data_IF_113509263783
#
_entry.id   IF_113509263783
#
_cell.length_a   1.000
_cell.length_b   1.000
_cell.length_c   1.000
_cell.angle_alpha   90.00
_cell.angle_beta   90.00
_cell.angle_gamma   90.00
#
_symmetry.space_group_name_H-M   'P 1'
#
loop_
_entity.id
_entity.type
_entity.pdbx_description
1 polymer ?
#
# COMPACT_ATOMS: atom_id res chain seq x y z
N UNK A 1 18.84 2.46 6.15
CA UNK A 1 17.36 1.48 6.40
C UNK A 1 17.07 0.72 5.53
N UNK A 2 16.45 -0.44 5.98
CA UNK A 2 17.50 -2.13 4.97
C UNK A 2 16.43 -2.44 3.87
N UNK A 3 15.30 -1.26 3.81
CA UNK A 3 14.85 -1.92 2.33
C UNK A 3 14.57 -0.28 1.00
N UNK A 4 15.81 0.77 1.31
CA UNK A 4 15.71 1.82 0.41
C UNK A 4 15.43 1.78 -0.84
N UNK A 5 15.87 0.78 -1.39
CA UNK A 5 15.45 0.74 -2.66
C UNK A 5 14.30 0.44 -3.24
N UNK A 6 13.50 -0.57 -2.49
CA UNK A 6 12.58 -0.79 -2.63
C UNK A 6 11.05 -0.03 -2.24
N UNK A 7 11.66 0.74 -1.73
CA UNK A 7 10.64 1.93 -1.01
C UNK A 7 10.88 3.02 -2.05
N UNK A 8 11.82 3.56 -2.39
CA UNK A 8 11.67 4.33 -3.68
C UNK A 8 11.05 3.87 -4.87
N UNK A 9 11.36 2.40 -5.44
CA UNK A 9 10.54 2.12 -6.44
C UNK A 9 9.14 1.89 -6.38
N UNK A 10 8.65 1.42 -5.18
CA UNK A 10 7.31 1.98 -4.87
C UNK A 10 6.62 3.00 -4.73
N UNK A 11 7.21 4.57 -3.76
CA UNK A 11 7.36 5.74 -4.37
C UNK A 11 7.14 5.97 -5.21
N UNK A 12 7.76 5.68 -6.42
CA UNK A 12 7.78 5.95 -7.72
C UNK A 12 6.42 5.66 -8.70
N UNK A 13 5.74 4.20 -8.22
CA UNK A 13 4.86 3.87 -8.47
C UNK A 13 3.31 4.88 -8.08
N UNK A 14 3.62 4.99 -6.87
CA UNK A 14 2.42 5.56 -6.07
C UNK A 14 2.38 7.21 -6.64
N UNK A 15 3.49 7.93 -7.30
CA UNK A 15 3.77 8.98 -8.15
C UNK A 15 3.08 8.97 -9.06
N UNK A 16 3.31 7.67 -10.18
CA UNK A 16 2.57 7.48 -11.19
C UNK A 16 0.96 7.34 -11.04
N UNK A 17 0.46 6.91 -9.93
CA UNK A 17 -0.67 6.65 -9.98
C UNK A 17 -1.11 8.01 -9.65
N UNK A 18 -0.74 8.91 -8.78
CA UNK A 18 -1.53 10.71 -8.65
C UNK A 18 -0.95 10.89 -9.73
N UNK A 19 -0.05 10.97 -10.42
CA UNK A 19 -0.10 11.66 -11.52
C UNK A 19 -1.37 11.36 -13.18
N UNK A 20 -1.07 10.24 -12.98
CA UNK A 20 -2.83 9.75 -14.08
C UNK A 20 -3.48 10.19 -13.27
N UNK A 21 -4.11 10.02 -11.85
CA UNK A 21 -5.40 9.93 -11.73
C UNK A 21 -5.57 11.35 -10.79
N UNK A 22 -4.65 12.37 -10.20
CA UNK A 22 -5.19 13.33 -10.10
C UNK A 22 -5.81 12.88 -8.63
N UNK A 23 -6.24 13.51 -7.70
CA UNK A 23 -7.17 13.51 -6.26
C UNK A 23 -8.65 13.23 -6.77
N UNK A 24 -9.36 12.85 -5.56
CA UNK A 24 -10.60 12.83 -5.77
C UNK A 24 -11.61 11.67 -5.87
N UNK A 25 -10.78 10.38 -5.64
CA UNK A 25 -11.70 8.78 -5.67
C UNK A 25 -11.39 8.01 -4.32
N UNK A 26 -12.12 7.14 -3.88
CA UNK A 26 -12.08 6.44 -2.96
C UNK A 26 -10.54 5.74 -3.06
N UNK A 27 -10.16 5.08 -1.87
CA UNK A 27 -8.97 4.41 -1.31
C UNK A 27 -8.56 3.09 -2.60
N UNK A 28 -10.23 2.51 -2.88
CA UNK A 28 -10.19 1.55 -3.02
C UNK A 28 -9.82 1.31 -4.68
N UNK A 29 -10.35 2.60 -5.40
CA UNK A 29 -9.65 3.03 -6.83
C UNK A 29 -7.88 3.18 -6.99
N UNK A 30 -7.23 3.81 -5.74
CA UNK A 30 -5.97 3.99 -5.60
C UNK A 30 -4.97 2.82 -5.67
N UNK A 31 -5.58 1.92 -4.40
CA UNK A 31 -5.38 0.20 -4.22
C UNK A 31 -5.56 -0.44 -5.77
N UNK A 32 -6.13 -0.32 -6.50
CA UNK A 32 -6.23 -1.11 -7.75
C UNK A 32 -5.08 -0.90 -8.58
N UNK A 33 -5.01 0.77 -8.86
CA UNK A 33 -4.07 1.55 -9.29
C UNK A 33 -2.72 1.07 -9.03
N UNK A 34 -2.81 1.06 -7.61
CA UNK A 34 -1.13 0.78 -7.64
C UNK A 34 -0.80 -0.35 -7.79
N UNK A 35 -1.67 -1.52 -7.23
CA UNK A 35 -1.15 -2.94 -8.08
C UNK A 35 -1.00 -2.81 -8.86
N UNK A 36 -1.45 -2.54 -10.31
CA UNK A 36 -1.65 -2.66 -11.65
C UNK A 36 -0.14 -1.71 -12.03
N UNK A 37 0.22 -0.79 -10.88
CA UNK A 37 2.01 0.23 -11.43
C UNK A 37 2.92 -0.73 -10.76
N UNK A 38 2.24 -1.28 -9.39
CA UNK A 38 3.73 -2.18 -9.01
C UNK A 38 3.86 -3.31 -9.88
N UNK A 39 3.19 -4.15 -9.95
CA UNK A 39 2.81 -5.21 -11.26
C UNK A 39 3.54 -4.67 -12.64
N UNK A 40 3.51 -3.72 -13.08
CA UNK A 40 4.55 -3.30 -14.02
C UNK A 40 5.70 -2.73 -13.84
N UNK A 41 6.14 -2.77 -12.76
CA UNK A 41 7.49 -2.47 -12.10
C UNK A 41 8.07 -3.79 -11.75
N UNK A 42 7.19 -4.87 -11.76
CA UNK A 42 8.02 -6.16 -11.34
C UNK A 42 8.05 -6.47 -10.12
N UNK A 43 6.78 -5.69 -9.31
CA UNK A 43 7.20 -5.95 -7.78
C UNK A 43 5.73 -7.09 -7.16
N UNK A 44 6.00 -8.23 -6.92
CA UNK A 44 4.76 -8.94 -6.21
C UNK A 44 4.09 -8.35 -5.25
N UNK A 45 2.78 -8.09 -5.44
CA UNK A 45 1.67 -7.15 -3.96
C UNK A 45 0.72 -8.10 -4.44
N UNK A 46 0.41 -8.36 -3.23
CA UNK A 46 -0.85 -8.85 -2.33
C UNK A 46 -1.54 -7.54 -1.24
N UNK A 47 -2.79 -7.47 -2.25
CA UNK A 47 -3.97 -6.52 -1.01
C UNK A 47 -4.68 -7.39 -0.47
N UNK A 48 -5.21 -6.58 0.57
CA UNK A 48 -6.16 -6.77 1.81
C UNK A 48 -5.47 -8.01 2.21
N UNK A 49 -4.12 -8.17 3.61
CA UNK A 49 -4.05 -9.14 3.68
C UNK A 49 -4.06 -9.10 5.30
N UNK A 50 -4.37 -10.04 6.06
CA UNK A 50 -5.13 -10.32 6.81
C UNK A 50 -3.61 -10.48 7.65
N UNK A 51 -3.45 -9.81 8.84
CA UNK A 51 -2.47 -10.16 10.02
C UNK A 51 -3.14 -10.17 11.30
N UNK A 52 -2.64 -10.83 12.29
CA UNK A 52 -2.78 -11.25 13.17
C UNK A 52 -2.27 -10.16 14.61
N UNK A 53 -3.15 -9.03 15.40
CA UNK A 53 -2.62 -8.54 16.02
C UNK A 53 -2.44 -8.66 17.47
N UNK A 54 -1.44 -8.93 18.10
CA UNK A 54 -1.10 -9.49 19.24
C UNK A 54 -0.91 -8.47 20.30
N UNK A 55 -1.41 -7.96 21.23
CA UNK A 55 -1.45 -7.28 22.82
C UNK A 55 -0.53 -7.81 23.88
N UNK A 56 0.37 -7.67 24.65
CA UNK A 56 1.16 -8.34 25.67
C UNK A 56 0.58 -9.71 25.28
N UNK A 57 0.73 -10.72 24.42
CA UNK A 57 0.77 -11.95 24.17
C UNK A 57 -1.00 -12.73 23.71
N UNK A 58 -1.61 -12.01 23.86
CA UNK A 58 -3.43 -12.29 23.75
C UNK A 58 -3.37 -11.52 22.18
N UNK A 59 -4.45 -12.32 21.61
CA UNK A 59 -5.10 -11.83 20.28
C UNK A 59 -5.57 -10.86 20.54
N UNK A 60 -5.47 -9.85 20.27
CA UNK A 60 -6.52 -8.61 20.12
C UNK A 60 -7.79 -8.46 19.01
N UNK A 61 -7.19 -8.67 18.01
CA UNK A 61 -8.27 -8.52 16.34
C UNK A 61 -7.27 -8.75 14.87
N UNK A 62 -7.53 -8.51 14.15
CA UNK A 62 -6.86 -9.04 12.93
C UNK A 62 -7.32 -7.41 12.35
N UNK A 63 -5.69 -7.33 11.78
CA UNK A 63 -5.27 -6.19 10.83
C UNK A 63 -5.62 -6.44 9.24
N UNK A 64 -5.60 -5.62 8.44
CA UNK A 64 -5.89 -5.76 7.10
C UNK A 64 -5.00 -4.90 6.38
N UNK A 65 -3.66 -5.57 5.79
CA UNK A 65 -2.75 -4.23 5.65
C UNK A 65 -3.73 -4.32 3.78
N UNK A 66 -3.39 -2.92 3.55
CA UNK A 66 -4.24 -2.50 2.27
C UNK A 66 -3.10 -3.20 0.98
N UNK A 67 -1.58 -3.09 1.19
CA UNK A 67 -1.11 -4.11 0.11
C UNK A 67 0.08 -4.31 0.83
N UNK A 68 0.19 -5.65 0.70
CA UNK A 68 1.94 -5.81 1.13
C UNK A 68 2.82 -6.20 -0.19
N UNK A 69 4.11 -5.47 -0.38
CA UNK A 69 4.93 -5.45 -1.37
C UNK A 69 6.10 -6.76 -0.59
N UNK A 70 6.63 -7.46 -1.91
CA UNK A 70 7.63 -8.25 -1.57
C UNK A 70 7.60 -9.56 -0.24
N UNK A 71 6.22 -9.49 0.24
CA UNK A 71 6.44 -9.83 1.57
C UNK A 71 7.06 -9.00 2.90
N UNK A 72 7.64 -7.78 2.34
CA UNK A 72 8.71 -7.24 3.19
C UNK A 72 7.99 -6.05 3.70
N UNK A 73 7.27 -5.28 2.79
CA UNK A 73 6.62 -3.52 3.04
C UNK A 73 5.05 -3.45 2.86
N UNK A 74 4.52 -3.07 3.84
CA UNK A 74 3.08 -3.20 3.77
C UNK A 74 3.03 -1.80 3.98
N UNK A 75 2.12 -1.35 2.95
CA UNK A 75 1.34 -0.01 2.58
C UNK A 75 -0.06 0.22 3.09
N UNK A 76 -0.35 1.25 3.80
CA UNK A 76 -1.80 1.79 4.18
C UNK A 76 -1.79 2.80 3.31
N UNK A 77 -3.24 2.82 2.69
CA UNK A 77 -3.53 3.89 2.02
C UNK A 77 -5.01 4.78 2.04
N UNK A 78 -4.34 6.03 2.02
CA UNK A 78 -5.24 7.12 2.79
C UNK A 78 -5.61 8.21 1.67
N UNK A 79 -6.59 7.87 1.30
CA UNK A 79 -7.26 9.27 0.32
C UNK A 79 -8.12 10.41 1.03
N UNK A 80 -8.12 11.71 0.46
CA UNK A 80 -8.54 12.70 1.13
C UNK A 80 -8.36 14.06 -0.57
N UNK A 81 -9.18 14.49 -0.76
CA UNK A 81 -9.27 15.94 -1.61
C UNK A 81 -8.07 17.17 -0.93
N UNK A 82 -8.51 16.61 0.51
CA UNK A 82 -7.37 18.04 1.07
C UNK A 82 -7.01 17.84 2.64
N UNK A 83 -5.62 18.51 2.72
CA UNK A 83 -5.56 17.90 4.20
C UNK A 83 -5.64 19.24 4.98
N UNK A 84 -6.62 19.32 5.69
CA UNK A 84 -7.12 20.21 6.67
C UNK A 84 -7.02 20.13 7.88
#
# INVERSE_FOLDING_TARGET
MENRELTERVIGCAYAVHNALGSGFLESVYEQALLIELQHAGLEAVSQVKLEVVYRGEVVGHFFADVLVQGELILELKATEALT
#
